data_IF_228002513436
#
_entry.id   IF_228002513436
#
_cell.length_a   1.000
_cell.length_b   1.000
_cell.length_c   1.000
_cell.angle_alpha   90.00
_cell.angle_beta   90.00
_cell.angle_gamma   90.00
#
_symmetry.space_group_name_H-M   'P 1'
#
loop_
_entity.id
_entity.type
_entity.pdbx_description
1 polymer ?
#
# COMPACT_ATOMS: atom_id res chain seq x y z
N UNK A 1 -40.68 14.39 24.49
CA UNK A 1 -39.77 14.82 23.40
C UNK A 1 -39.20 13.79 22.81
N UNK A 2 -39.60 13.45 20.91
CA UNK A 2 -39.56 12.58 20.55
C UNK A 2 -38.35 12.97 19.81
N UNK A 3 -37.18 11.59 19.89
CA UNK A 3 -36.38 11.21 19.48
C UNK A 3 -36.22 10.45 17.70
N UNK A 4 -36.30 11.00 17.13
CA UNK A 4 -36.28 10.41 15.41
C UNK A 4 -35.22 9.65 15.07
N UNK A 5 -35.45 8.31 15.34
CA UNK A 5 -34.69 6.97 14.53
C UNK A 5 -34.92 7.18 13.11
N UNK A 6 -33.22 7.54 12.43
CA UNK A 6 -33.21 7.26 11.40
C UNK A 6 -32.94 6.30 11.56
N UNK A 7 -33.69 5.34 10.58
CA UNK A 7 -33.34 3.99 10.10
C UNK A 7 -32.35 3.98 9.13
N UNK A 8 -30.78 4.02 8.98
CA UNK A 8 -30.02 3.97 8.18
C UNK A 8 -30.17 2.27 8.01
N UNK A 9 -30.65 2.24 6.22
CA UNK A 9 -30.69 0.63 5.87
C UNK A 9 -28.77 0.29 5.89
N UNK A 10 -28.83 -0.71 6.17
CA UNK A 10 -27.34 -1.02 6.58
C UNK A 10 -27.12 -2.10 4.92
N UNK A 11 -27.28 -1.68 3.81
CA UNK A 11 -26.72 -2.18 2.76
C UNK A 11 -25.89 -2.77 2.75
N UNK A 12 -25.98 -4.71 3.24
CA UNK A 12 -24.80 -5.39 3.60
C UNK A 12 -23.57 -5.14 2.26
N UNK A 13 -22.81 -4.64 2.20
CA UNK A 13 -21.55 -4.66 1.46
C UNK A 13 -21.15 -5.98 1.28
N UNK A 14 -21.56 -6.29 0.19
CA UNK A 14 -20.78 -7.88 -0.28
C UNK A 14 -19.43 -7.13 -1.21
N UNK A 15 -18.73 -7.21 0.19
CA UNK A 15 -16.96 -7.19 0.01
C UNK A 15 -16.85 -8.01 -1.12
N UNK A 16 -17.61 -7.39 -2.28
CA UNK A 16 -16.37 -8.84 -3.42
C UNK A 16 -15.16 -7.98 -3.65
N UNK A 17 -14.11 -8.61 -3.13
CA UNK A 17 -12.43 -8.35 -3.25
C UNK A 17 -12.27 -7.85 -4.59
N UNK A 18 -11.21 -6.80 -4.38
CA UNK A 18 -11.64 -5.91 -5.45
C UNK A 18 -10.70 -6.03 -6.55
N UNK A 19 -11.63 -6.52 -7.16
CA UNK A 19 -11.45 -7.09 -8.90
C UNK A 19 -11.07 -5.40 -9.68
N UNK A 20 -10.05 -5.81 -10.17
CA UNK A 20 -9.92 -4.52 -11.45
C UNK A 20 -10.82 -4.88 -12.35
N UNK A 21 -12.30 -4.31 -11.97
CA UNK A 21 -12.75 -3.94 -13.11
C UNK A 21 -12.13 -2.80 -14.18
N UNK A 22 -11.93 -3.43 -15.43
CA UNK A 22 -11.72 -2.40 -16.81
C UNK A 22 -12.97 -1.96 -16.87
N UNK A 23 -12.96 -0.62 -17.06
CA UNK A 23 -14.46 0.46 -17.34
C UNK A 23 -14.40 0.13 -19.11
N UNK A 24 -15.02 -0.93 -20.04
CA UNK A 24 -15.40 -0.76 -21.38
C UNK A 24 -15.61 0.69 -21.51
N UNK A 25 -14.46 1.42 -22.60
CA UNK A 25 -14.94 2.20 -23.53
C UNK A 25 -16.15 2.34 -24.37
N UNK A 26 -17.49 2.27 -24.37
CA UNK A 26 -18.54 2.80 -24.89
C UNK A 26 -18.82 4.15 -24.98
N UNK A 27 -18.10 5.00 -26.56
CA UNK A 27 -19.19 5.95 -26.58
C UNK A 27 -20.12 6.13 -26.05
N UNK A 28 -20.65 7.00 -25.66
CA UNK A 28 -21.94 7.47 -25.65
C UNK A 28 -21.78 9.22 -26.21
N UNK A 29 -23.12 9.22 -27.43
CA UNK A 29 -23.49 10.32 -28.35
C UNK A 29 -24.83 10.61 -27.04
N UNK A 30 -24.61 11.82 -26.75
CA UNK A 30 -25.98 12.15 -25.79
C UNK A 30 -26.57 12.72 -26.49
N UNK A 31 -27.80 13.01 -26.99
CA UNK A 31 -28.96 13.29 -27.52
C UNK A 31 -30.21 13.40 -26.52
N UNK A 32 -30.29 14.92 -25.69
CA UNK A 32 -31.79 15.03 -24.65
C UNK A 32 -32.83 14.96 -25.90
N UNK A 33 -33.90 14.51 -24.96
CA UNK A 33 -35.92 15.42 -25.38
C UNK A 33 -36.53 14.99 -24.20
N UNK A 34 -36.86 16.13 -23.57
CA UNK A 34 -37.76 16.46 -22.01
C UNK A 34 -39.60 16.11 -22.63
N UNK A 35 -39.71 15.78 -21.44
CA UNK A 35 -41.12 15.84 -21.22
C UNK A 35 -42.55 15.17 -21.88
N UNK A 36 -43.56 14.34 -20.96
CA UNK A 36 -44.18 15.14 -20.56
C UNK A 36 -45.40 14.35 -19.44
N UNK A 37 -46.05 15.11 -18.57
CA UNK A 37 -46.90 14.20 -17.82
C UNK A 37 -48.49 14.10 -18.29
N UNK A 38 -49.13 12.79 -17.91
CA UNK A 38 -50.14 12.59 -17.50
C UNK A 38 -51.18 11.53 -16.51
N UNK A 39 -51.48 11.66 -15.44
CA UNK A 39 -52.22 11.34 -14.26
C UNK A 39 -53.60 10.37 -14.80
N UNK A 40 -53.73 8.74 -14.39
CA UNK A 40 -55.31 8.58 -14.35
C UNK A 40 -55.27 7.92 -13.11
N UNK A 41 -56.06 8.46 -12.63
CA UNK A 41 -56.86 7.34 -11.49
C UNK A 41 -58.02 6.14 -11.92
N UNK A 42 -58.29 5.52 -11.64
CA UNK A 42 -59.28 4.16 -11.46
C UNK A 42 -59.50 3.22 -10.45
N UNK A 43 -60.16 3.18 -8.96
CA UNK A 43 -60.30 2.13 -8.00
C UNK A 43 -61.59 1.31 -8.96
N UNK A 44 -61.12 0.26 -8.72
CA UNK A 44 -61.87 -0.99 -8.89
C UNK A 44 -62.14 -2.26 -7.46
N UNK A 45 -62.71 -1.93 -6.78
CA UNK A 45 -63.02 -3.19 -5.38
C UNK A 45 -63.35 -4.39 -5.87
N UNK A 46 -63.08 -5.91 -6.22
CA UNK A 46 -64.37 -6.80 -6.01
C UNK A 46 -63.76 -7.83 -5.48
N UNK A 47 -63.99 -8.11 -4.60
CA UNK A 47 -64.09 -9.71 -3.15
C UNK A 47 -63.97 -10.95 -3.67
N UNK A 48 -63.57 -11.54 -3.03
CA UNK A 48 -63.18 -12.83 -3.24
C UNK A 48 -63.94 -14.36 -3.39
N UNK A 49 -63.42 -14.73 -4.78
CA UNK A 49 -64.01 -16.37 -4.72
C UNK A 49 -62.89 -17.69 -4.35
N UNK A 50 -62.96 -18.71 -3.64
CA UNK A 50 -62.06 -19.40 -3.66
C UNK A 50 -62.02 -20.30 -4.81
N UNK A 51 -60.70 -20.37 -5.49
CA UNK A 51 -60.26 -20.96 -5.85
C UNK A 51 -59.39 -22.21 -5.34
N UNK A 52 -60.06 -23.09 -5.93
CA UNK A 52 -58.75 -24.54 -5.44
C UNK A 52 -57.69 -24.22 -5.53
N UNK A 53 -56.75 -24.91 -4.69
CA UNK A 53 -55.25 -25.03 -5.16
C UNK A 53 -54.78 -25.87 -6.58
N UNK A 54 -54.40 -25.53 -7.31
CA UNK A 54 -53.51 -26.13 -8.31
C UNK A 54 -52.64 -27.04 -7.66
N UNK A 55 -52.14 -28.45 -8.09
CA UNK A 55 -51.00 -29.34 -8.23
C UNK A 55 -50.16 -28.49 -8.08
N UNK A 56 -49.35 -28.62 -7.10
CA UNK A 56 -47.79 -28.17 -7.06
C UNK A 56 -47.06 -29.09 -8.54
N UNK A 57 -46.46 -27.83 -9.91
CA UNK A 57 -45.80 -28.54 -10.64
C UNK A 57 -44.62 -28.15 -10.27
N UNK A 58 -43.86 -28.87 -9.92
CA UNK A 58 -42.63 -28.37 -9.80
C UNK A 58 -41.97 -28.35 -10.90
N UNK A 59 -41.63 -27.48 -11.85
CA UNK A 59 -41.37 -27.00 -12.66
C UNK A 59 -39.92 -26.37 -11.85
N UNK A 60 -38.80 -27.29 -12.54
CA UNK A 60 -37.03 -26.86 -12.37
C UNK A 60 -37.08 -25.68 -13.27
N UNK A 61 -36.72 -24.78 -12.73
CA UNK A 61 -36.41 -23.63 -13.91
C UNK A 61 -34.94 -24.27 -14.01
N UNK A 62 -35.01 -24.20 -15.03
CA UNK A 62 -33.41 -24.78 -16.03
C UNK A 62 -32.92 -23.22 -15.95
N UNK A 63 -31.95 -23.16 -15.16
CA UNK A 63 -31.43 -21.31 -15.12
C UNK A 63 -30.80 -21.96 -17.31
N UNK A 64 -30.80 -20.52 -17.62
CA UNK A 64 -30.45 -20.26 -19.10
C UNK A 64 -28.84 -20.11 -19.51
N UNK A 65 -28.38 -20.82 -20.33
CA UNK A 65 -26.72 -20.90 -20.73
C UNK A 65 -26.70 -19.56 -21.52
N UNK A 66 -26.27 -18.72 -21.08
CA UNK A 66 -26.03 -17.48 -21.92
C UNK A 66 -24.59 -17.24 -22.79
N UNK A 67 -23.08 -18.16 -22.22
CA UNK A 67 -22.38 -18.46 -23.24
C UNK A 67 -21.72 -19.54 -22.27
N UNK A 68 -20.96 -20.03 -23.01
CA UNK A 68 -19.66 -21.35 -22.69
C UNK A 68 -18.72 -21.09 -23.70
N UNK A 69 -18.11 -21.73 -21.85
CA UNK A 69 -16.41 -21.04 -21.95
C UNK A 69 -15.75 -22.92 -21.77
N UNK A 70 -15.07 -22.78 -23.09
CA UNK A 70 -14.32 -24.54 -22.85
C UNK A 70 -15.48 -25.41 -22.69
N UNK A 71 -15.44 -25.69 -21.35
CA UNK A 71 -16.54 -26.91 -21.18
C UNK A 71 -17.48 -26.52 -20.16
N UNK A 72 -17.44 -24.68 -19.33
CA UNK A 72 -17.96 -24.23 -18.66
C UNK A 72 -18.99 -23.22 -19.08
N UNK A 73 -20.93 -23.93 -18.54
CA UNK A 73 -21.77 -22.80 -18.79
C UNK A 73 -21.69 -21.13 -18.13
N UNK A 74 -21.69 -20.34 -18.77
CA UNK A 74 -22.14 -18.71 -18.37
C UNK A 74 -23.78 -19.02 -17.90
N UNK A 75 -24.43 -18.97 -16.72
CA UNK A 75 -25.61 -18.73 -16.24
C UNK A 75 -25.95 -17.59 -16.38
N UNK A 76 -27.44 -17.48 -16.69
CA UNK A 76 -28.08 -16.13 -16.79
C UNK A 76 -28.14 -15.77 -14.99
N UNK A 77 -28.41 -16.39 -14.07
CA UNK A 77 -28.79 -16.61 -12.57
C UNK A 77 -27.08 -15.69 -12.21
N UNK A 78 -25.99 -16.15 -12.70
CA UNK A 78 -25.33 -15.73 -12.58
C UNK A 78 -24.53 -14.02 -12.79
N UNK A 79 -25.28 -14.08 -14.04
CA UNK A 79 -25.66 -12.31 -14.34
C UNK A 79 -26.43 -11.52 -13.67
N UNK A 80 -27.96 -12.00 -13.11
CA UNK A 80 -28.56 -11.31 -12.57
C UNK A 80 -28.09 -10.97 -11.02
N UNK A 81 -27.17 -11.95 -10.45
CA UNK A 81 -26.29 -12.27 -9.45
C UNK A 81 -25.10 -10.87 -9.27
N UNK A 82 -24.67 -10.74 -10.11
CA UNK A 82 -23.75 -9.41 -10.59
C UNK A 82 -24.09 -7.98 -10.56
N UNK A 83 -25.73 -8.26 -11.10
CA UNK A 83 -26.30 -6.55 -11.23
C UNK A 83 -26.54 -6.84 -10.02
N UNK A 84 -27.30 -7.45 -9.42
CA UNK A 84 -27.65 -7.34 -7.76
C UNK A 84 -26.34 -6.39 -7.38
N UNK A 85 -25.76 -7.75 -7.38
CA UNK A 85 -24.24 -7.09 -6.57
C UNK A 85 -23.57 -5.44 -7.13
N UNK A 86 -23.76 -5.08 -7.85
CA UNK A 86 -23.35 -3.98 -8.72
C UNK A 86 -24.59 -2.89 -7.76
N UNK A 87 -25.45 -3.20 -7.97
CA UNK A 87 -26.55 -2.40 -7.32
C UNK A 87 -26.61 -1.83 -5.80
N UNK A 88 -26.24 -3.24 -5.37
CA UNK A 88 -26.14 -3.25 -3.63
C UNK A 88 -24.53 -2.13 -3.08
N UNK A 89 -23.46 -2.20 -4.02
CA UNK A 89 -22.47 -1.56 -4.53
C UNK A 89 -22.63 -0.16 -4.62
N UNK A 90 -24.27 0.56 -4.78
CA UNK A 90 -24.62 2.16 -5.21
C UNK A 90 -24.27 2.29 -6.61
N UNK A 91 -23.50 1.01 -7.37
CA UNK A 91 -24.06 1.51 -8.82
C UNK A 91 -25.13 1.91 -9.47
N UNK A 92 -25.23 3.12 -10.05
CA UNK A 92 -26.40 3.22 -10.68
C UNK A 92 -26.79 2.95 -12.01
N UNK A 93 -27.46 1.81 -12.22
CA UNK A 93 -27.88 0.87 -13.89
C UNK A 93 -28.78 1.87 -14.17
N UNK A 94 -28.64 1.71 -15.78
CA UNK A 94 -29.47 2.55 -16.92
C UNK A 94 -31.52 1.70 -16.54
N UNK A 95 -31.97 2.16 -16.33
CA UNK A 95 -33.25 1.73 -16.79
C UNK A 95 -33.90 1.72 -17.86
N UNK A 96 -33.41 1.85 -19.18
CA UNK A 96 -33.48 1.87 -20.52
C UNK A 96 -33.62 0.55 -20.96
N UNK A 97 -33.94 -0.22 -21.74
CA UNK A 97 -34.16 -1.28 -22.14
C UNK A 97 -33.06 -1.97 -22.68
N UNK A 98 -32.16 -0.68 -23.91
CA UNK A 98 -30.79 -0.80 -24.66
C UNK A 98 -29.50 -0.90 -23.60
N UNK A 99 -29.87 0.42 -22.29
CA UNK A 99 -28.86 0.53 -21.13
C UNK A 99 -28.79 -0.87 -20.56
N UNK A 100 -30.07 -1.65 -20.33
CA UNK A 100 -29.90 -2.28 -19.62
C UNK A 100 -29.23 -3.66 -20.57
N UNK A 101 -29.39 -3.85 -21.64
CA UNK A 101 -29.23 -5.09 -22.32
C UNK A 101 -26.87 -5.14 -22.51
N UNK A 102 -26.78 -3.74 -23.09
CA UNK A 102 -26.15 -2.82 -22.83
C UNK A 102 -25.00 -3.73 -21.60
N UNK A 103 -25.26 -3.55 -20.39
CA UNK A 103 -25.10 -3.69 -18.93
C UNK A 103 -25.11 -5.43 -18.99
N UNK A 104 -25.84 -6.01 -19.06
CA UNK A 104 -25.55 -7.54 -19.40
C UNK A 104 -24.75 -7.66 -20.19
N UNK A 105 -24.90 -7.96 -21.21
CA UNK A 105 -23.58 -8.41 -22.12
C UNK A 105 -22.22 -7.83 -21.70
N UNK A 106 -22.04 -6.70 -20.85
CA UNK A 106 -20.67 -6.40 -20.44
C UNK A 106 -20.56 -7.08 -18.94
N UNK A 107 -21.52 -7.67 -18.40
CA UNK A 107 -21.13 -8.39 -17.34
C UNK A 107 -20.98 -10.00 -17.64
N UNK A 108 -21.82 -10.62 -19.31
CA UNK A 108 -21.69 -11.87 -19.75
C UNK A 108 -19.95 -11.72 -19.93
N UNK A 109 -19.53 -10.61 -20.49
CA UNK A 109 -17.85 -10.49 -21.11
C UNK A 109 -17.27 -10.89 -19.90
N UNK A 110 -17.57 -10.16 -18.86
CA UNK A 110 -16.53 -10.37 -17.77
C UNK A 110 -16.22 -11.36 -17.35
N UNK A 111 -17.72 -12.09 -17.65
CA UNK A 111 -17.57 -13.54 -16.90
C UNK A 111 -16.91 -14.14 -17.42
N UNK A 112 -16.93 -14.36 -18.78
CA UNK A 112 -16.05 -15.14 -19.39
C UNK A 112 -14.52 -15.03 -19.66
N UNK A 113 -14.24 -13.33 -19.13
CA UNK A 113 -13.33 -13.25 -19.11
C UNK A 113 -12.52 -14.25 -17.99
N UNK A 114 -13.03 -13.75 -16.78
CA UNK A 114 -12.85 -14.35 -15.18
C UNK A 114 -12.57 -16.05 -15.60
N UNK A 115 -13.62 -16.74 -16.38
CA UNK A 115 -13.80 -17.89 -16.42
C UNK A 115 -12.32 -18.63 -17.41
N UNK A 116 -12.14 -17.62 -17.97
CA UNK A 116 -10.57 -18.16 -19.20
C UNK A 116 -9.39 -18.01 -18.45
N UNK A 117 -9.24 -17.12 -17.04
CA UNK A 117 -7.98 -17.04 -16.38
C UNK A 117 -8.18 -18.28 -15.34
N UNK A 118 -9.32 -18.12 -15.02
CA UNK A 118 -9.50 -19.77 -13.75
C UNK A 118 -9.04 -20.64 -14.20
N UNK A 119 -9.73 -21.01 -15.86
CA UNK A 119 -8.96 -22.08 -16.27
C UNK A 119 -7.69 -22.35 -16.54
N UNK A 120 -7.21 -21.31 -17.33
CA UNK A 120 -5.81 -21.23 -17.42
C UNK A 120 -5.23 -21.50 -16.19
N UNK A 121 -5.66 -20.44 -15.02
CA UNK A 121 -4.91 -20.62 -13.66
C UNK A 121 -4.83 -22.28 -13.16
N UNK A 122 -6.00 -23.33 -13.66
CA UNK A 122 -6.19 -24.79 -13.02
C UNK A 122 -5.31 -25.40 -13.69
N UNK A 123 -4.91 -25.08 -15.30
CA UNK A 123 -4.54 -25.85 -15.80
C UNK A 123 -2.66 -26.47 -15.91
N UNK A 124 -2.36 -24.70 -15.07
CA UNK A 124 -0.84 -24.65 -14.60
C UNK A 124 -0.58 -25.44 -13.33
N UNK A 125 -0.05 -26.73 -13.57
CA UNK A 125 0.06 -27.34 -12.02
C UNK A 125 0.72 -26.94 -11.56
N UNK A 126 1.73 -25.84 -11.13
CA UNK A 126 2.61 -25.01 -10.50
C UNK A 126 2.04 -23.89 -9.83
N UNK A 127 0.25 -23.42 -9.77
CA UNK A 127 -0.30 -22.97 -8.93
C UNK A 127 -1.87 -23.72 -8.26
N UNK A 128 -0.90 -23.41 -7.05
CA UNK A 128 -1.37 -24.25 -6.30
C UNK A 128 -2.44 -23.72 -4.54
N UNK A 129 -3.77 -24.11 -4.43
CA UNK A 129 -4.42 -23.27 -3.67
C UNK A 129 -5.14 -23.99 -2.84
N UNK A 130 -4.50 -24.20 -1.84
CA UNK A 130 -4.91 -24.95 -0.41
C UNK A 130 -6.40 -24.88 0.00
N UNK A 131 -6.86 -25.64 0.48
CA UNK A 131 -8.34 -25.47 1.53
C UNK A 131 -8.07 -24.66 2.70
N UNK A 132 -7.01 -24.64 3.27
CA UNK A 132 -6.94 -23.80 4.81
C UNK A 132 -6.49 -22.80 4.25
N UNK A 133 -6.16 -22.24 3.17
CA UNK A 133 -5.73 -21.01 2.51
C UNK A 133 -7.10 -20.14 2.41
N UNK A 134 -8.16 -21.08 1.99
CA UNK A 134 -9.64 -20.80 1.23
C UNK A 134 -10.39 -20.11 2.64
N UNK A 135 -10.26 -21.59 3.50
CA UNK A 135 -10.86 -21.63 4.75
C UNK A 135 -10.55 -20.23 5.86
N UNK A 136 -9.60 -19.88 6.05
CA UNK A 136 -8.77 -18.67 6.48
C UNK A 136 -9.42 -17.58 6.15
N UNK A 137 -9.63 -17.23 4.92
CA UNK A 137 -10.24 -16.11 4.51
C UNK A 137 -11.39 -16.24 4.38
N UNK A 138 -12.16 -17.13 4.26
CA UNK A 138 -13.68 -17.22 4.39
C UNK A 138 -14.27 -16.56 6.02
N UNK A 139 -13.37 -17.32 7.14
CA UNK A 139 -13.82 -17.20 7.85
C UNK A 139 -13.58 -15.54 8.52
N UNK A 140 -12.38 -15.02 8.22
CA UNK A 140 -12.29 -13.74 7.99
C UNK A 140 -13.02 -12.59 7.95
N UNK A 141 -13.80 -13.07 6.45
CA UNK A 141 -14.86 -12.16 5.48
C UNK A 141 -15.77 -12.66 6.14
N UNK A 142 -16.64 -13.55 6.93
CA UNK A 142 -17.88 -13.95 7.51
C UNK A 142 -17.60 -13.31 8.96
N UNK A 143 -16.50 -13.33 9.72
CA UNK A 143 -16.46 -12.75 10.93
C UNK A 143 -16.82 -11.09 10.64
N UNK A 144 -16.34 -10.72 9.61
CA UNK A 144 -16.31 -9.07 9.14
C UNK A 144 -17.37 -8.95 9.03
N UNK A 145 -18.08 -9.30 7.89
CA UNK A 145 -19.80 -9.29 7.69
C UNK A 145 -21.14 -9.23 8.79
N UNK A 146 -20.28 -10.43 9.53
CA UNK A 146 -21.19 -10.52 11.23
C UNK A 146 -21.04 -9.44 12.13
N UNK A 147 -20.23 -9.15 12.08
CA UNK A 147 -19.65 -7.71 13.26
C UNK A 147 -20.43 -6.63 13.23
N UNK A 148 -21.24 -6.61 11.94
CA UNK A 148 -21.83 -5.76 11.43
C UNK A 148 -23.48 -5.95 12.12
N UNK A 149 -23.79 -6.79 12.62
CA UNK A 149 -24.96 -7.28 12.88
C UNK A 149 -25.30 -7.38 14.75
N UNK A 150 -26.28 -6.52 15.26
CA UNK A 150 -26.51 -7.35 16.31
C UNK A 150 -26.73 -8.37 17.22
N UNK A 151 -27.50 -9.24 16.19
CA UNK A 151 -27.85 -10.45 17.03
C UNK A 151 -27.69 -11.47 15.80
N UNK A 152 -27.21 -12.89 16.20
CA UNK A 152 -27.84 -13.94 14.82
C UNK A 152 -28.79 -14.07 14.57
N UNK A 153 -30.23 -13.47 14.80
CA UNK A 153 -31.40 -13.73 13.98
C UNK A 153 -31.12 -12.32 13.21
N UNK A 154 -30.47 -11.11 13.58
CA UNK A 154 -30.62 -10.20 12.31
C UNK A 154 -29.68 -10.77 10.93
N UNK A 155 -28.68 -10.92 11.22
CA UNK A 155 -27.83 -11.86 10.16
C UNK A 155 -28.17 -12.76 9.50
N UNK A 156 -29.01 -13.65 9.92
CA UNK A 156 -29.77 -14.61 9.19
C UNK A 156 -30.70 -14.15 8.56
N UNK A 157 -31.47 -13.32 8.78
CA UNK A 157 -32.76 -12.41 8.44
C UNK A 157 -32.03 -11.40 6.95
N UNK A 158 -31.37 -11.24 7.04
CA UNK A 158 -30.39 -10.45 5.90
C UNK A 158 -29.79 -11.15 5.16
N UNK A 159 -29.21 -12.29 5.43
CA UNK A 159 -28.51 -13.41 4.43
C UNK A 159 -30.22 -13.69 3.63
N UNK A 160 -30.63 -14.57 4.25
CA UNK A 160 -32.01 -14.50 3.32
C UNK A 160 -32.74 -13.33 2.45
N UNK A 161 -32.33 -12.36 3.06
CA UNK A 161 -33.13 -11.28 1.88
C UNK A 161 -31.95 -11.34 0.83
N UNK A 162 -30.98 -11.81 1.07
CA UNK A 162 -29.42 -11.87 0.48
C UNK A 162 -29.65 -13.24 -1.11
N UNK A 163 -30.38 -13.63 -0.69
CA UNK A 163 -30.80 -15.16 -1.38
C UNK A 163 -30.09 -16.39 -0.82
N UNK A 164 -29.79 -16.13 0.44
CA UNK A 164 -28.80 -17.17 1.24
C UNK A 164 -29.59 -18.41 2.03
N UNK A 165 -30.48 -19.31 2.02
CA UNK A 165 -31.24 -20.11 3.12
C UNK A 165 -30.55 -20.29 4.14
N UNK A 166 -28.91 -20.74 4.31
CA UNK A 166 -28.29 -21.00 5.62
C UNK A 166 -26.96 -19.86 5.03
N UNK A 167 -26.10 -19.46 6.77
CA UNK A 167 -25.14 -19.38 6.87
C UNK A 167 -24.14 -20.51 6.13
N UNK A 168 -24.36 -21.42 6.13
CA UNK A 168 -23.33 -22.52 5.35
C UNK A 168 -23.17 -22.56 3.61
N UNK A 169 -24.73 -22.28 3.28
CA UNK A 169 -25.06 -21.80 1.78
C UNK A 169 -23.62 -20.73 1.41
N UNK A 170 -24.39 -19.25 2.60
CA UNK A 170 -23.17 -18.18 2.50
C UNK A 170 -21.94 -18.83 2.26
N UNK A 171 -21.09 -19.49 3.24
CA UNK A 171 -19.89 -19.34 3.15
C UNK A 171 -19.18 -20.39 1.75
N UNK A 172 -20.08 -21.20 1.25
CA UNK A 172 -19.49 -22.20 0.36
C UNK A 172 -19.74 -21.43 -1.00
N UNK A 173 -20.60 -20.25 -0.87
CA UNK A 173 -20.15 -19.49 -2.05
C UNK A 173 -18.83 -18.55 -1.87
N UNK A 174 -18.45 -17.92 -0.88
CA UNK A 174 -17.31 -17.35 -0.39
C UNK A 174 -16.23 -18.09 -0.72
N UNK A 175 -16.47 -18.99 -0.63
CA UNK A 175 -15.28 -20.12 -1.02
C UNK A 175 -14.69 -20.07 -2.10
N UNK A 176 -16.10 -20.38 -2.69
CA UNK A 176 -15.95 -20.66 -4.65
C UNK A 176 -15.44 -19.45 -5.07
N UNK A 177 -16.59 -17.75 -4.69
CA UNK A 177 -15.67 -16.80 -4.88
C UNK A 177 -14.25 -16.30 -4.37
N UNK A 178 -13.44 -17.09 -3.38
CA UNK A 178 -12.38 -16.71 -2.94
C UNK A 178 -11.28 -17.56 -3.59
N UNK A 179 -11.49 -18.93 -4.25
CA UNK A 179 -10.85 -19.63 -4.97
C UNK A 179 -10.89 -19.44 -6.13
N UNK A 180 -11.71 -18.70 -6.96
CA UNK A 180 -11.88 -18.33 -8.21
C UNK A 180 -10.61 -16.90 -8.49
N UNK A 181 -10.80 -16.61 -7.57
CA UNK A 181 -10.06 -15.06 -7.13
C UNK A 181 -8.63 -15.45 -6.87
N UNK A 182 -8.28 -16.37 -5.92
CA UNK A 182 -7.05 -16.71 -5.58
C UNK A 182 -6.01 -17.07 -6.87
N UNK A 183 -7.14 -18.20 -7.75
CA UNK A 183 -6.70 -18.58 -9.12
C UNK A 183 -6.23 -18.04 -10.09
N UNK A 184 -6.96 -16.60 -10.42
CA UNK A 184 -6.70 -15.39 -11.31
C UNK A 184 -5.74 -14.77 -10.78
N UNK A 185 -5.79 -14.20 -9.28
CA UNK A 185 -4.27 -13.56 -8.62
C UNK A 185 -2.98 -14.23 -8.78
N UNK A 186 -2.82 -15.53 -8.31
CA UNK A 186 -1.58 -16.54 -8.23
C UNK A 186 -1.16 -16.52 -9.91
N UNK A 187 -2.49 -16.82 -10.94
CA UNK A 187 -1.65 -16.73 -12.58
C UNK A 187 -1.07 -15.34 -12.63
N UNK A 188 -2.06 -14.06 -12.66
CA UNK A 188 -1.30 -12.88 -13.04
C UNK A 188 -0.26 -12.45 -12.25
N UNK A 189 0.00 -12.67 -10.67
CA UNK A 189 1.52 -13.07 -9.90
C UNK A 189 2.43 -13.95 -10.70
N UNK A 190 2.29 -14.64 -11.22
CA UNK A 190 3.25 -15.72 -11.95
C UNK A 190 3.42 -15.68 -13.20
N UNK A 191 2.84 -14.75 -14.31
CA UNK A 191 2.80 -13.90 -15.47
C UNK A 191 3.83 -13.12 -15.50
N UNK A 192 3.71 -12.04 -14.39
CA UNK A 192 4.36 -11.00 -14.07
C UNK A 192 6.19 -11.39 -13.76
N UNK A 193 5.93 -12.56 -12.95
CA UNK A 193 7.36 -12.97 -12.85
C UNK A 193 8.00 -13.73 -13.88
N UNK A 194 7.43 -14.19 -14.60
CA UNK A 194 7.51 -15.03 -16.07
C UNK A 194 8.06 -13.89 -17.00
N UNK A 195 7.64 -12.83 -16.71
CA UNK A 195 7.93 -11.56 -18.00
C UNK A 195 6.70 -11.97 -18.90
N UNK A 196 5.83 -12.60 -19.14
CA UNK A 196 5.18 -12.65 -19.55
C UNK A 196 3.81 -11.62 -19.87
N UNK A 197 3.82 -10.79 -19.03
CA UNK A 197 2.65 -9.75 -18.75
C UNK A 197 4.15 -8.45 -18.72
N UNK A 198 4.22 -8.12 -19.69
CA UNK A 198 4.87 -7.18 -20.27
C UNK A 198 4.08 -5.55 -20.69
N UNK A 199 4.18 -4.57 -19.11
CA UNK A 199 3.10 -3.38 -19.66
C UNK A 199 3.07 -2.98 -21.09
N UNK A 200 1.91 -2.45 -21.41
CA UNK A 200 1.49 -1.67 -22.58
C UNK A 200 1.91 -0.50 -22.45
N UNK A 201 2.70 0.53 -23.43
CA UNK A 201 2.55 2.08 -23.23
C UNK A 201 0.87 2.80 -23.76
N UNK A 202 0.64 2.94 -22.84
CA UNK A 202 -1.43 3.62 -23.27
C UNK A 202 -0.72 5.22 -24.21
N UNK A 203 -1.24 4.91 -24.93
CA UNK A 203 -1.43 6.43 -25.38
C UNK A 203 -1.70 7.58 -24.57
N UNK A 204 -1.84 8.80 -24.92
CA UNK A 204 -2.00 9.96 -24.37
C UNK A 204 -3.47 10.45 -24.38
N UNK A 205 -4.29 9.66 -25.01
CA UNK A 205 -5.52 9.80 -25.65
C UNK A 205 -6.14 8.66 -24.30
N UNK A 206 -5.84 7.69 -24.08
CA UNK A 206 -6.78 6.73 -23.19
C UNK A 206 -5.87 6.97 -21.81
N UNK A 207 -4.61 7.88 -21.69
CA UNK A 207 -4.54 8.14 -20.26
C UNK A 207 -5.37 9.01 -19.71
N UNK A 208 -5.77 10.30 -20.32
CA UNK A 208 -6.53 11.17 -20.25
C UNK A 208 -8.07 10.83 -19.70
N UNK A 209 -8.35 9.96 -20.99
CA UNK A 209 -9.91 9.31 -20.54
C UNK A 209 -9.72 8.59 -19.70
N UNK A 210 -8.81 8.05 -19.30
CA UNK A 210 -8.46 7.29 -17.87
C UNK A 210 -9.33 8.13 -16.87
N UNK A 211 -8.09 8.97 -16.64
CA UNK A 211 -8.03 10.34 -16.09
C UNK A 211 -9.33 11.14 -15.29
N UNK A 212 -9.92 11.41 -16.61
CA UNK A 212 -11.62 12.21 -16.70
C UNK A 212 -12.48 11.19 -16.21
N UNK A 213 -12.36 9.63 -16.36
CA UNK A 213 -13.38 8.73 -15.93
C UNK A 213 -13.31 8.27 -14.75
N UNK A 214 -12.04 8.46 -13.53
CA UNK A 214 -11.40 8.38 -12.56
C UNK A 214 -11.72 8.98 -11.36
N UNK A 215 -11.91 10.65 -12.63
CA UNK A 215 -11.38 12.33 -11.42
C UNK A 215 -12.46 12.38 -10.23
N UNK A 216 -13.49 11.91 -10.31
CA UNK A 216 -14.41 12.07 -9.25
C UNK A 216 -13.89 11.07 -7.70
N UNK A 217 -13.74 10.08 -8.23
CA UNK A 217 -12.63 9.14 -6.96
C UNK A 217 -11.57 9.64 -6.79
N UNK A 218 -10.54 10.13 -7.41
CA UNK A 218 -9.47 10.88 -7.00
C UNK A 218 -8.99 11.84 -6.15
N UNK A 219 -10.33 12.31 -5.33
CA UNK A 219 -9.96 13.46 -4.49
C UNK A 219 -9.77 14.44 -4.68
N UNK A 220 -9.37 15.40 -3.65
CA UNK A 220 -8.51 15.96 -3.46
C UNK A 220 -6.89 15.95 -3.15
N UNK A 221 -5.95 16.91 -4.34
CA UNK A 221 -4.16 16.49 -3.87
C UNK A 221 -4.60 17.22 -2.62
N UNK A 222 -3.88 16.71 -1.47
CA UNK A 222 -3.19 17.60 -0.51
C UNK A 222 -2.24 18.63 -0.55
N UNK A 223 -2.06 19.43 0.47
CA UNK A 223 -1.53 20.44 0.46
C UNK A 223 0.08 19.99 0.57
N UNK A 224 1.30 20.40 -0.12
CA UNK A 224 2.56 19.75 0.15
C UNK A 224 3.17 21.10 0.33
N UNK A 225 4.48 21.09 0.36
CA UNK A 225 5.59 21.27 0.89
C UNK A 225 7.26 21.18 0.46
N UNK A 226 7.64 22.03 -0.42
CA UNK A 226 9.44 21.24 -0.86
C UNK A 226 9.69 22.31 -0.17
N UNK A 227 11.43 21.86 1.07
CA UNK A 227 11.94 22.67 1.31
C UNK A 227 13.62 21.78 1.25
N UNK A 228 14.60 22.90 1.39
CA UNK A 228 16.19 22.41 2.05
C UNK A 228 16.62 22.82 3.24
N UNK A 229 17.20 21.85 3.70
CA UNK A 229 17.64 22.04 5.26
C UNK A 229 19.53 22.02 5.31
N UNK A 230 19.54 22.78 6.60
CA UNK A 230 21.03 22.58 6.56
C UNK A 230 20.88 21.97 8.40
N UNK A 231 21.55 21.08 8.39
CA UNK A 231 21.24 19.82 9.19
C UNK A 231 22.44 20.15 10.61
N UNK A 232 22.72 20.70 11.54
CA UNK A 232 23.69 20.90 12.26
C UNK A 232 23.90 20.07 13.40
N UNK A 233 24.95 18.78 13.35
CA UNK A 233 24.92 18.14 14.31
C UNK A 233 26.24 18.81 15.61
N UNK A 234 25.86 18.53 16.98
CA UNK A 234 27.51 18.64 17.95
C UNK A 234 28.31 16.82 17.56
N UNK A 235 29.58 17.98 17.12
CA UNK A 235 30.40 16.59 17.73
C UNK A 235 31.35 17.13 18.62
N UNK A 236 31.71 15.71 19.06
CA UNK A 236 32.62 15.35 19.92
C UNK A 236 33.86 16.22 19.38
N UNK A 237 34.54 16.56 20.77
CA UNK A 237 36.21 17.28 20.77
C UNK A 237 37.20 16.26 20.83
N UNK A 238 37.95 16.67 19.89
CA UNK A 238 39.42 15.99 19.85
C UNK A 238 39.75 14.76 21.11
N UNK A 239 39.60 15.71 22.04
CA UNK A 239 39.84 14.91 23.23
C UNK A 239 38.77 13.89 24.14
N UNK A 240 37.96 14.35 23.29
CA UNK A 240 36.56 13.32 24.08
C UNK A 240 36.93 11.80 22.95
N UNK A 241 37.05 11.88 21.59
CA UNK A 241 37.30 11.29 20.90
C UNK A 241 38.57 10.30 20.96
N UNK A 242 39.62 11.03 21.20
CA UNK A 242 40.63 10.40 21.83
C UNK A 242 40.90 9.43 23.12
N UNK A 243 39.93 10.22 23.96
CA UNK A 243 39.43 9.23 25.33
C UNK A 243 38.58 8.05 24.89
N UNK A 244 37.55 8.32 24.24
CA UNK A 244 36.76 6.94 23.42
C UNK A 244 37.68 6.13 22.98
N UNK A 245 38.84 6.89 22.16
CA UNK A 245 39.73 5.13 22.02
C UNK A 245 40.58 4.55 22.53
N UNK A 246 41.16 5.31 23.17
CA UNK A 246 42.36 4.99 24.32
C UNK A 246 41.70 3.60 24.86
N UNK A 247 39.87 3.64 25.45
CA UNK A 247 38.98 3.01 25.89
C UNK A 247 38.77 1.24 24.85
N UNK A 248 38.27 1.88 23.95
CA UNK A 248 38.46 0.94 22.59
C UNK A 248 39.74 -0.41 22.84
N UNK A 249 40.60 0.72 22.93
CA UNK A 249 41.79 0.04 22.68
C UNK A 249 42.28 -0.97 24.27
N UNK A 250 41.90 -0.45 25.05
CA UNK A 250 42.00 -1.10 26.26
C UNK A 250 41.01 -2.47 25.80
N UNK A 251 39.81 -2.32 26.01
CA UNK A 251 38.84 -2.92 25.28
C UNK A 251 39.43 -4.34 24.65
N UNK A 252 39.73 -4.07 23.43
CA UNK A 252 40.30 -4.70 22.25
C UNK A 252 41.52 -5.72 22.56
N UNK A 253 42.42 -4.76 23.94
CA UNK A 253 43.49 -5.79 24.64
C UNK A 253 42.60 -7.11 25.45
N UNK A 254 41.80 -6.48 26.18
CA UNK A 254 41.28 -7.48 27.05
C UNK A 254 40.64 -8.58 26.45
N UNK A 255 40.02 -8.32 25.33
CA UNK A 255 39.22 -9.64 24.42
C UNK A 255 40.00 -10.13 24.07
N UNK A 256 41.33 -9.85 23.18
CA UNK A 256 42.45 -10.47 22.71
C UNK A 256 43.24 -11.20 23.20
N UNK A 257 43.25 -11.27 24.63
CA UNK A 257 43.59 -11.72 26.13
C UNK A 257 43.00 -13.32 26.79
N UNK A 258 41.59 -13.12 25.67
CA UNK A 258 40.01 -13.70 25.69
C UNK A 258 39.62 -13.78 26.74
N UNK A 259 39.07 -12.28 26.99
CA UNK A 259 37.77 -12.14 27.72
C UNK A 259 36.67 -12.27 26.72
N UNK A 260 35.42 -12.87 27.31
CA UNK A 260 34.49 -13.07 26.91
C UNK A 260 33.97 -11.57 25.87
N UNK A 261 33.70 -12.21 24.36
CA UNK A 261 33.15 -10.74 23.99
C UNK A 261 31.69 -10.44 24.18
N UNK A 262 30.54 -11.15 24.33
CA UNK A 262 29.42 -10.81 24.77
C UNK A 262 29.12 -10.22 26.22
N UNK A 263 30.06 -10.84 27.19
CA UNK A 263 29.81 -10.06 28.38
C UNK A 263 30.50 -8.83 28.33
N UNK A 264 31.65 -8.60 27.40
CA UNK A 264 32.17 -6.89 27.40
C UNK A 264 30.92 -6.22 26.34
N UNK A 265 30.53 -6.58 25.71
CA UNK A 265 29.62 -5.99 24.93
C UNK A 265 28.32 -5.77 25.48
N UNK A 266 27.83 -6.15 26.08
CA UNK A 266 26.87 -6.07 27.35
C UNK A 266 27.02 -4.89 28.55
N UNK A 267 28.34 -5.02 28.79
CA UNK A 267 28.98 -4.51 29.67
C UNK A 267 29.32 -2.79 28.97
N UNK A 268 30.16 -2.56 27.91
CA UNK A 268 30.44 -1.89 27.20
C UNK A 268 30.09 -0.84 26.23
N UNK A 269 29.15 -1.55 25.56
CA UNK A 269 28.17 -1.68 24.27
C UNK A 269 27.65 -0.33 24.42
N UNK A 270 27.47 0.35 23.47
CA UNK A 270 26.26 1.85 23.23
C UNK A 270 25.96 1.79 22.56
N UNK A 271 25.69 0.47 21.39
CA UNK A 271 24.35 0.09 20.55
C UNK A 271 23.23 -0.42 21.48
N UNK A 272 22.11 0.15 21.67
CA UNK A 272 20.53 -0.29 21.75
C UNK A 272 20.18 -2.03 21.20
N UNK A 273 20.41 -1.71 19.78
CA UNK A 273 20.29 -2.92 19.19
C UNK A 273 20.89 -4.41 19.43
N UNK A 274 22.05 -4.49 19.72
CA UNK A 274 22.86 -5.64 20.17
C UNK A 274 23.13 -5.69 21.46
N UNK A 275 23.88 -4.74 22.34
CA UNK A 275 24.13 -5.02 23.87
C UNK A 275 23.89 -6.01 24.13
N UNK A 276 22.46 -6.02 24.37
CA UNK A 276 21.85 -7.09 25.63
C UNK A 276 21.92 -8.58 24.99
N UNK A 277 22.10 -8.37 23.00
CA UNK A 277 22.53 -9.68 22.47
C UNK A 277 23.70 -10.15 22.64
N UNK A 278 24.50 -9.13 23.54
CA UNK A 278 25.76 -9.61 23.50
C UNK A 278 26.57 -9.48 22.38
N UNK A 279 26.21 -7.92 21.69
CA UNK A 279 26.36 -7.52 20.30
C UNK A 279 26.47 -8.06 19.16
N UNK A 280 25.60 -9.19 19.14
CA UNK A 280 25.33 -9.79 18.09
C UNK A 280 24.62 -9.00 16.76
N UNK A 281 25.23 -9.02 15.48
CA UNK A 281 24.25 -8.74 14.64
C UNK A 281 23.60 -9.53 13.56
N UNK A 282 23.83 -10.76 13.83
CA UNK A 282 23.21 -11.87 12.76
C UNK A 282 24.09 -11.90 11.40
N UNK A 283 23.68 -12.23 10.57
CA UNK A 283 23.75 -12.40 9.14
C UNK A 283 23.51 -10.61 8.26
N UNK A 284 24.65 -10.73 7.96
CA UNK A 284 24.23 -8.90 7.16
C UNK A 284 25.23 -9.50 5.55
N UNK A 285 25.25 -8.53 4.53
CA UNK A 285 25.27 -8.63 3.70
C UNK A 285 26.40 -6.98 3.10
N UNK A 286 27.03 -6.96 2.35
CA UNK A 286 27.50 -5.62 1.67
C UNK A 286 26.38 -4.69 1.65
N UNK A 287 26.56 -3.50 2.11
CA UNK A 287 25.45 -2.33 1.50
C UNK A 287 24.38 -2.36 3.01
N UNK A 288 24.48 -3.47 3.97
CA UNK A 288 23.72 -3.28 5.15
C UNK A 288 24.25 -2.18 6.58
N UNK A 289 25.79 -1.89 6.43
CA UNK A 289 26.41 -1.18 8.14
C UNK A 289 27.01 -0.10 6.92
N UNK A 290 27.92 0.37 7.78
CA UNK A 290 28.23 1.85 7.13
C UNK A 290 29.89 1.44 6.74
N UNK A 291 30.69 2.07 5.49
CA UNK A 291 31.48 1.43 4.94
C UNK A 291 32.73 0.88 5.51
N UNK A 292 32.80 1.99 7.05
CA UNK A 292 34.12 2.14 7.23
C UNK A 292 34.19 0.31 8.31
N UNK A 293 32.83 0.09 8.42
CA UNK A 293 32.50 -1.15 9.46
C UNK A 293 32.58 -2.08 8.31
N UNK A 294 31.86 -2.29 7.36
CA UNK A 294 31.64 -3.33 6.48
C UNK A 294 33.33 -3.97 5.49
N UNK A 295 34.14 -2.67 5.84
CA UNK A 295 35.32 -2.49 5.03
C UNK A 295 36.22 -3.72 6.25
N UNK A 296 36.35 -3.64 7.59
CA UNK A 296 36.76 -4.57 8.41
C UNK A 296 36.41 -5.82 8.26
N UNK A 297 34.72 -5.56 8.61
CA UNK A 297 34.00 -7.21 8.98
C UNK A 297 34.39 -7.90 7.74
N UNK A 298 33.98 -7.65 6.37
CA UNK A 298 34.22 -8.60 5.40
C UNK A 298 35.81 -9.04 5.06
N UNK A 299 36.98 -7.73 5.81
CA UNK A 299 38.44 -8.26 5.70
C UNK A 299 38.85 -9.43 6.68
N UNK A 300 38.20 -9.50 7.95
CA UNK A 300 38.43 -9.83 9.26
C UNK A 300 38.22 -11.80 9.41
N UNK A 301 39.09 -12.54 9.60
CA UNK A 301 39.12 -14.05 9.73
C UNK A 301 37.70 -14.37 11.14
N UNK A 302 37.50 -15.48 10.90
CA UNK A 302 36.58 -15.87 12.09
C UNK A 302 37.16 -15.55 13.31
N UNK A 303 36.42 -15.47 14.55
CA UNK A 303 37.34 -15.40 15.73
C UNK A 303 38.12 -13.83 16.15
N UNK A 304 38.76 -13.80 14.79
CA UNK A 304 39.49 -12.31 15.26
C UNK A 304 38.78 -10.89 15.89
N UNK A 305 39.16 -10.25 16.67
CA UNK A 305 38.84 -9.10 17.27
C UNK A 305 39.86 -7.91 16.29
N UNK A 306 38.75 -6.68 15.18
CA UNK A 306 39.54 -5.56 14.96
C UNK A 306 39.83 -4.62 16.23
N UNK A 307 40.66 -4.11 15.81
CA UNK A 307 41.19 -2.55 16.10
C UNK A 307 39.82 -1.72 16.31
N UNK A 308 40.07 -0.86 17.30
CA UNK A 308 38.60 -0.05 17.10
C UNK A 308 39.07 0.85 15.54
N UNK A 309 37.39 0.87 15.10
CA UNK A 309 37.14 0.99 13.78
C UNK A 309 36.30 2.19 13.94
N UNK A 310 36.81 3.60 13.73
CA UNK A 310 36.13 4.92 13.47
C UNK A 310 35.19 5.00 12.45
N UNK A 311 33.79 5.04 13.14
CA UNK A 311 32.74 5.73 12.03
C UNK A 311 31.74 7.07 12.60
N UNK A 312 31.30 7.55 11.89
CA UNK A 312 29.83 8.15 12.13
C UNK A 312 29.02 8.43 13.64
N UNK A 313 29.30 6.73 13.71
CA UNK A 313 28.52 6.87 14.84
C UNK A 313 29.43 6.75 16.24
N UNK A 314 30.50 6.59 15.89
CA UNK A 314 31.78 6.12 17.19
C UNK A 314 32.63 5.21 16.76
N UNK A 315 33.14 4.53 17.80
CA UNK A 315 34.27 3.39 17.32
C UNK A 315 33.50 2.24 17.82
N UNK A 316 33.63 1.35 16.69
CA UNK A 316 33.72 -0.13 16.82
C UNK A 316 34.58 -1.25 17.08
N UNK A 317 34.43 -2.20 18.21
CA UNK A 317 35.23 -3.13 17.94
C UNK A 317 34.48 -4.38 17.10
N UNK A 318 34.89 -5.22 16.32
CA UNK A 318 34.66 -6.30 15.65
C UNK A 318 35.17 -7.63 16.01
N UNK A 319 33.79 -8.29 16.17
CA UNK A 319 34.32 -9.62 15.55
C UNK A 319 33.55 -10.34 14.95
N UNK A 320 33.86 -11.09 14.20
CA UNK A 320 33.27 -12.23 12.88
C UNK A 320 33.09 -13.40 13.32
N UNK A 321 31.94 -14.21 13.62
CA UNK A 321 31.86 -15.35 14.04
C UNK A 321 31.65 -16.33 12.76
N UNK A 322 31.27 -16.20 11.68
CA UNK A 322 31.22 -16.79 10.78
C UNK A 322 30.73 -16.16 9.09
N UNK A 323 31.69 -16.60 8.25
CA UNK A 323 31.71 -15.88 6.94
C UNK A 323 30.92 -17.06 5.79
N UNK A 324 30.25 -16.71 5.19
CA UNK A 324 29.54 -17.05 4.01
C UNK A 324 29.99 -16.26 2.64
N UNK A 325 30.06 -16.64 1.22
CA UNK A 325 29.87 -15.83 0.38
C UNK A 325 29.46 -14.66 0.09
N UNK A 326 28.43 -14.28 0.41
CA UNK A 326 27.55 -12.94 0.40
C UNK A 326 27.85 -12.40 1.75
N UNK A 327 27.44 -13.06 2.94
CA UNK A 327 27.07 -12.94 3.80
C UNK A 327 28.56 -12.89 5.13
N UNK A 328 28.80 -11.88 6.22
CA UNK A 328 29.32 -12.31 7.47
C UNK A 328 28.21 -12.30 8.48
N UNK A 329 28.71 -12.98 9.89
CA UNK A 329 28.06 -13.32 10.92
C UNK A 329 28.35 -12.56 11.86
N UNK A 330 28.53 -11.52 12.45
CA UNK A 330 29.56 -10.59 13.29
C UNK A 330 28.92 -9.99 14.64
N UNK A 331 29.95 -9.46 16.02
CA UNK A 331 29.27 -8.86 17.09
C UNK A 331 29.91 -7.99 16.91
N UNK A 332 29.49 -6.80 17.71
CA UNK A 332 30.36 -5.90 18.14
C UNK A 332 29.94 -4.91 19.17
N UNK A 333 31.22 -4.35 19.56
CA UNK A 333 31.15 -3.03 20.37
C UNK A 333 31.30 -1.81 20.05
N UNK A 334 29.92 -0.76 19.97
CA UNK A 334 29.92 0.17 19.94
C UNK A 334 30.23 1.43 21.25
N UNK A 335 31.09 2.06 20.92
CA UNK A 335 31.79 3.43 22.02
C UNK A 335 31.56 4.95 21.40
N UNK A 336 30.10 5.39 21.89
CA UNK A 336 29.89 6.67 21.38
C UNK A 336 30.93 7.92 22.55
N UNK A 337 31.87 8.90 21.55
CA UNK A 337 32.47 9.59 22.39
C UNK A 337 31.36 10.96 23.01
N UNK A 338 31.77 11.08 23.70
CA UNK A 338 30.53 12.10 24.87
C UNK A 338 30.80 13.37 24.12
N UNK A 339 29.46 14.03 24.22
CA UNK A 339 29.20 15.32 23.57
C UNK A 339 28.85 16.16 24.86
N UNK A 340 29.73 16.71 24.74
CA UNK A 340 29.54 18.05 26.82
C UNK A 340 28.53 19.13 25.66
N UNK A 341 28.20 19.23 27.13
CA UNK A 341 26.78 20.86 26.58
C UNK A 341 27.55 21.86 25.81
N UNK A 342 28.99 21.92 25.41
CA UNK A 342 29.49 23.29 24.89
C UNK A 342 29.62 22.58 23.67
N UNK A 343 29.81 21.62 23.34
CA UNK A 343 29.50 21.19 21.55
C UNK A 343 28.06 21.39 21.50
N UNK A 344 27.16 21.13 22.37
CA UNK A 344 25.74 21.34 21.75
C UNK A 344 25.29 23.27 21.19
N UNK A 345 26.16 23.66 22.56
CA UNK A 345 25.82 25.35 22.36
C UNK A 345 26.42 25.54 21.43
N UNK A 346 28.01 25.34 20.66
CA UNK A 346 28.47 25.26 19.51
C UNK A 346 27.92 24.83 18.34
N UNK A 347 27.38 24.00 18.40
CA UNK A 347 26.26 23.33 16.95
C UNK A 347 25.11 24.18 16.86
N UNK A 348 24.27 24.87 18.28
CA UNK A 348 23.17 26.06 17.72
C UNK A 348 23.75 27.15 17.40
N UNK A 349 24.67 27.89 18.07
CA UNK A 349 25.72 28.69 17.82
C UNK A 349 25.65 28.72 15.81
N UNK A 350 26.57 27.64 15.43
CA UNK A 350 26.86 27.10 13.87
C UNK A 350 25.29 27.46 13.08
N UNK A 351 24.55 26.69 13.88
CA UNK A 351 22.96 26.83 13.44
C UNK A 351 22.54 28.28 13.00
N UNK A 352 22.57 29.16 14.31
CA UNK A 352 22.34 30.28 14.30
C UNK A 352 22.66 31.15 13.12
N UNK A 353 24.46 31.18 13.30
CA UNK A 353 25.01 32.08 11.61
C UNK A 353 24.39 31.65 10.81
N UNK A 354 24.50 30.29 10.56
CA UNK A 354 23.71 29.67 8.87
C UNK A 354 22.73 30.62 8.96
N UNK A 355 21.59 30.34 9.61
CA UNK A 355 20.52 31.14 9.94
C UNK A 355 20.37 32.51 9.72
N UNK A 356 21.63 33.08 9.99
CA UNK A 356 21.61 34.93 10.28
C UNK A 356 22.03 35.53 8.74
N UNK A 357 22.68 34.39 8.10
CA UNK A 357 23.71 34.74 6.72
C UNK A 357 23.03 34.05 5.71
N UNK A 358 21.71 33.07 5.84
CA UNK A 358 20.89 32.83 4.79
C UNK A 358 19.61 33.94 4.24
N UNK A 359 19.38 34.69 5.64
CA UNK A 359 18.31 35.71 5.87
C UNK A 359 18.93 36.68 5.60
N UNK A 360 20.85 36.92 5.81
CA UNK A 360 21.28 38.22 4.90
C UNK A 360 21.97 37.69 3.52
N UNK A 361 21.03 36.87 2.61
CA UNK A 361 21.49 36.36 1.29
C UNK A 361 22.60 35.78 0.70
N UNK A 362 23.12 35.27 1.65
CA UNK A 362 23.69 34.19 1.51
C UNK A 362 24.02 32.62 0.78
N UNK A 363 24.32 32.27 -0.58
CA UNK A 363 24.42 31.11 -0.85
C UNK A 363 23.92 29.37 0.02
N UNK A 364 22.76 29.15 -0.28
CA UNK A 364 22.32 28.20 0.76
C UNK A 364 22.98 26.96 0.63
N UNK A 365 23.11 26.91 -0.84
CA UNK A 365 24.15 25.44 -1.41
C UNK A 365 25.64 25.77 -0.89
N UNK A 366 26.05 26.38 -0.41
CA UNK A 366 27.66 27.07 0.16
C UNK A 366 27.49 26.38 1.68
N UNK A 367 26.61 26.59 2.35
CA UNK A 367 26.60 26.60 3.31
C UNK A 367 26.07 25.76 3.67
N UNK A 368 24.93 24.99 3.27
CA UNK A 368 25.03 23.41 3.39
C UNK A 368 26.13 22.66 2.87
N UNK A 369 26.77 22.94 2.05
CA UNK A 369 28.21 22.03 1.82
C UNK A 369 29.71 21.63 3.06
N UNK A 370 29.07 23.30 3.98
CA UNK A 370 29.71 23.37 4.96
C UNK A 370 29.64 22.73 6.22
N UNK A 371 28.30 22.94 6.01
CA UNK A 371 27.76 22.76 8.10
C UNK A 371 27.25 21.44 8.07
N UNK A 372 26.50 21.26 6.51
CA UNK A 372 25.36 19.92 6.77
C UNK A 372 25.82 19.07 7.26
N UNK A 373 25.24 18.32 8.16
CA UNK A 373 25.15 16.64 8.54
C UNK A 373 25.24 15.56 7.25
N UNK A 374 26.05 15.03 7.25
CA UNK A 374 26.23 13.82 5.81
C UNK A 374 25.22 12.92 5.84
N UNK A 375 24.85 12.52 7.04
CA UNK A 375 23.77 11.54 7.46
C UNK A 375 22.00 11.72 7.42
N UNK A 376 22.18 13.43 7.53
CA UNK A 376 20.89 14.01 7.46
C UNK A 376 20.26 14.10 5.91
N UNK A 377 19.24 14.06 5.49
CA UNK A 377 18.32 14.60 4.39
C UNK A 377 18.61 16.30 4.07
N UNK A 378 18.53 16.55 2.49
CA UNK A 378 19.20 17.78 2.53
C UNK A 378 18.13 18.31 2.18
N UNK A 379 16.94 17.93 1.01
CA UNK A 379 16.03 18.52 0.82
C UNK A 379 14.94 17.67 0.67
N UNK A 380 13.49 17.79 0.62
CA UNK A 380 12.76 17.11 0.34
C UNK A 380 11.20 18.17 -0.44
N UNK A 381 11.24 17.33 -1.84
CA UNK A 381 10.34 17.99 -2.62
C UNK A 381 8.73 17.58 -2.35
N UNK A 382 7.34 18.12 -2.44
CA UNK A 382 5.95 17.96 -2.58
C UNK A 382 5.89 17.12 -1.60
N UNK A 383 6.49 17.23 -0.06
CA UNK A 383 5.62 16.30 0.94
C UNK A 383 4.49 16.79 1.21
N UNK A 384 3.68 15.95 1.62
CA UNK A 384 2.06 16.25 1.95
C UNK A 384 2.51 16.83 3.47
N UNK A 385 1.47 17.94 3.61
CA UNK A 385 1.78 18.56 4.98
C UNK A 385 1.04 17.61 5.95
N UNK A 386 0.23 16.61 5.87
CA UNK A 386 -0.32 15.68 6.59
C UNK A 386 0.84 13.63 7.44
N UNK A 387 2.19 14.50 6.32
CA UNK A 387 3.08 13.29 6.36
C UNK A 387 4.26 13.75 6.65
N UNK A 388 4.24 15.47 7.17
CA UNK A 388 5.35 15.86 8.14
C UNK A 388 5.20 15.59 9.37
N UNK A 389 6.57 15.10 10.02
CA UNK A 389 6.85 14.91 11.59
C UNK A 389 6.21 15.82 12.20
N UNK A 390 5.93 16.28 13.64
CA UNK A 390 5.12 17.32 14.44
C UNK A 390 5.79 18.01 14.00
N UNK A 391 7.14 18.04 14.33
CA UNK A 391 8.33 18.98 14.59
C UNK A 391 8.50 20.15 13.42
N UNK A 392 8.50 19.54 12.70
CA UNK A 392 8.10 20.10 11.11
C UNK A 392 7.29 20.44 10.70
N UNK A 393 6.02 20.15 10.99
CA UNK A 393 4.50 20.81 10.82
C UNK A 393 4.18 21.59 11.22
N UNK A 394 4.61 21.88 13.13
CA UNK A 394 4.48 22.97 13.59
C UNK A 394 5.51 24.49 13.23
N UNK A 395 6.40 24.22 12.35
CA UNK A 395 7.15 25.48 12.27
C UNK A 395 6.95 25.94 10.93
N UNK A 396 6.99 25.07 9.82
CA UNK A 396 7.09 25.15 8.31
C UNK A 396 5.39 25.35 8.12
N UNK A 397 4.07 24.31 8.26
CA UNK A 397 3.32 24.13 8.33
C UNK A 397 2.39 25.51 7.71
N UNK A 398 2.95 26.55 7.77
CA UNK A 398 2.25 27.95 7.94
C UNK A 398 3.40 28.57 6.90
N UNK A 399 4.43 28.17 6.71
CA UNK A 399 5.50 29.14 6.32
C UNK A 399 5.42 29.29 4.63
N UNK A 400 5.68 30.36 4.45
CA UNK A 400 5.44 30.38 2.60
C UNK A 400 6.65 30.32 1.85
N UNK A 401 6.50 29.86 0.29
CA UNK A 401 7.62 30.03 0.04
C UNK A 401 9.04 30.89 -0.18
N UNK A 402 10.01 30.59 -0.03
CA UNK A 402 11.31 31.34 0.32
C UNK A 402 11.79 31.78 1.64
N UNK A 403 10.62 31.56 2.77
CA UNK A 403 10.96 31.62 3.93
C UNK A 403 12.32 30.95 4.29
N UNK A 404 12.92 31.69 5.19
CA UNK A 404 13.73 31.10 6.09
C UNK A 404 13.37 30.51 7.60
N UNK A 405 13.28 29.69 8.08
CA UNK A 405 12.52 29.54 9.26
C UNK A 405 13.47 29.83 10.47
N UNK A 406 13.07 29.89 12.14
CA UNK A 406 13.91 30.06 13.16
C UNK A 406 14.57 28.57 13.25
N UNK A 407 15.55 28.63 13.75
CA UNK A 407 16.17 27.54 13.93
C UNK A 407 16.06 26.48 15.44
N UNK A 408 15.24 24.92 15.03
CA UNK A 408 14.76 23.83 15.61
C UNK A 408 15.48 22.98 15.94
N UNK A 409 15.10 22.17 16.78
CA UNK A 409 15.78 21.11 17.25
C UNK A 409 15.06 19.96 17.09
N UNK A 410 15.66 18.66 16.60
CA UNK A 410 15.25 17.51 16.38
C UNK A 410 15.96 16.42 17.17
N UNK A 411 15.30 15.32 18.09
CA UNK A 411 15.54 14.34 18.59
C UNK A 411 16.53 13.96 17.37
N UNK A 412 17.88 13.26 18.02
CA UNK A 412 18.28 12.29 16.78
C UNK A 412 19.29 10.83 18.07
N UNK A 413 18.43 10.29 18.48
CA UNK A 413 18.66 9.53 19.51
C UNK A 413 18.79 10.04 21.29
N UNK A 414 19.84 10.24 21.45
CA UNK A 414 20.36 10.20 22.53
C UNK A 414 20.92 12.18 22.52
N UNK A 415 20.99 12.80 21.14
CA UNK A 415 21.69 14.19 20.98
C UNK A 415 20.13 14.83 20.16
N UNK A 416 20.59 16.06 19.99
CA UNK A 416 20.15 17.17 19.46
C UNK A 416 20.89 17.69 18.26
N UNK A 417 19.87 17.41 17.15
CA UNK A 417 20.09 18.27 16.04
C UNK A 417 19.62 19.57 16.00
N UNK A 418 20.69 20.71 15.34
CA UNK A 418 19.89 21.80 14.58
C UNK A 418 19.44 22.29 13.81
N UNK A 419 18.51 22.59 13.21
CA UNK A 419 18.18 22.46 11.80
C UNK A 419 17.67 23.94 11.46
N UNK A 420 18.14 24.23 10.25
CA UNK A 420 18.42 25.51 9.50
C UNK A 420 17.02 25.45 8.34
N UNK A 421 16.22 25.73 8.16
CA UNK A 421 15.19 25.24 6.81
C UNK A 421 14.61 26.54 5.87
N UNK A 422 14.86 26.26 4.53
CA UNK A 422 14.20 27.39 4.06
C UNK A 422 13.14 26.48 3.05
N UNK A 423 12.27 26.80 3.14
CA UNK A 423 10.89 27.06 1.82
C UNK A 423 11.02 27.09 0.74
N UNK A 424 11.00 25.77 -0.05
CA UNK A 424 11.66 26.49 -1.66
C UNK A 424 10.47 26.47 -2.28
N UNK A 425 8.97 25.34 -1.86
CA UNK A 425 7.84 25.90 -2.51
C UNK A 425 6.93 24.83 -1.76
N UNK A 426 5.56 26.16 -2.20
CA UNK A 426 4.51 25.68 -1.60
C UNK A 426 3.15 25.02 -2.37
N UNK A 427 2.39 24.11 -2.25
CA UNK A 427 1.48 24.15 -3.16
C UNK A 427 0.35 24.06 -2.19
N UNK A 428 -0.87 24.71 -2.21
CA UNK A 428 -2.19 24.50 -1.69
C UNK A 428 -2.69 23.39 -1.73
N UNK A 429 -3.81 22.97 -0.77
CA UNK A 429 -4.79 21.60 -1.48
C UNK A 429 -5.49 22.14 -3.11
N UNK A 430 -6.12 21.21 -3.91
CA UNK A 430 -6.84 21.60 -4.59
C UNK A 430 -7.37 19.80 -5.52
N UNK A 431 -7.76 20.27 -6.68
CA UNK A 431 -8.01 19.08 -7.65
C UNK A 431 -6.95 18.50 -8.05
N UNK A 432 -7.09 17.41 -7.73
CA UNK A 432 -5.56 16.41 -8.64
C UNK A 432 -5.74 16.78 -10.26
N UNK A 433 -4.85 17.33 -10.93
CA UNK A 433 -4.62 17.15 -12.07
C UNK A 433 -3.79 16.23 -12.92
N UNK A 434 -4.16 16.42 -14.07
CA UNK A 434 -3.70 14.96 -14.92
C UNK A 434 -2.06 14.80 -14.70
N UNK A 435 -1.25 16.19 -14.92
CA UNK A 435 -0.14 16.02 -14.60
C UNK A 435 0.35 15.34 -13.29
N UNK A 436 -0.70 15.41 -12.30
CA UNK A 436 -0.21 15.25 -10.82
C UNK A 436 0.03 13.77 -10.73
N UNK A 437 -0.85 12.83 -11.43
CA UNK A 437 -0.57 11.25 -11.78
C UNK A 437 -0.77 10.55 -13.04
N UNK A 438 -0.40 11.19 -14.05
CA UNK A 438 0.25 11.30 -14.97
C UNK A 438 0.90 9.64 -15.70
N UNK A 439 2.08 9.73 -14.45
CA UNK A 439 2.95 8.57 -14.58
C UNK A 439 2.55 7.22 -14.03
N UNK A 440 1.40 7.50 -12.80
CA UNK A 440 1.00 6.58 -11.87
C UNK A 440 0.22 6.21 -13.00
N UNK A 441 -0.91 6.81 -13.53
CA UNK A 441 -2.14 6.37 -14.41
C UNK A 441 -1.49 5.44 -15.84
N UNK A 442 -0.32 5.93 -16.16
CA UNK A 442 0.46 5.68 -17.10
C UNK A 442 0.92 3.62 -17.14
N UNK A 443 1.19 3.29 -15.62
CA UNK A 443 1.62 2.38 -15.28
C UNK A 443 0.71 1.39 -14.85
N UNK A 444 -0.74 1.74 -14.17
CA UNK A 444 -1.61 0.88 -14.04
C UNK A 444 -2.62 1.27 -15.16
N UNK A 445 -2.77 1.74 -16.11
CA UNK A 445 -2.93 1.51 -17.25
C UNK A 445 -2.49 0.43 -18.09
N UNK A 446 -1.39 1.09 -18.14
CA UNK A 446 -0.41 -0.11 -18.60
C UNK A 446 -0.68 -1.30 -18.80
N UNK A 447 -0.40 -1.67 -17.44
CA UNK A 447 -0.88 -3.17 -16.72
C UNK A 447 -2.04 -3.69 -17.11
N UNK A 448 -3.13 -2.90 -17.04
CA UNK A 448 -4.79 -3.10 -17.33
C UNK A 448 -4.37 -3.78 -18.61
N UNK A 449 -3.90 -2.93 -19.44
CA UNK A 449 -3.65 -3.44 -21.14
C UNK A 449 -3.04 -4.69 -21.62
N UNK A 450 -1.89 -4.85 -20.78
CA UNK A 450 -1.19 -6.29 -20.95
C UNK A 450 -1.86 -6.94 -20.34
N UNK A 451 -2.80 -7.30 -19.20
CA UNK A 451 -3.51 -8.27 -18.86
C UNK A 451 -4.67 -8.21 -19.90
N UNK A 452 -5.57 -7.08 -20.42
CA UNK A 452 -6.48 -7.98 -21.79
C UNK A 452 -5.98 -8.25 -22.97
N UNK A 453 -4.68 -8.22 -23.13
CA UNK A 453 -3.92 -8.24 -24.04
C UNK A 453 -3.97 -9.74 -24.22
N UNK A 454 -3.54 -10.51 -22.92
CA UNK A 454 -3.78 -12.22 -22.63
C UNK A 454 -5.01 -12.29 -22.38
N UNK A 455 -5.69 -11.75 -22.25
CA UNK A 455 -7.13 -12.37 -22.37
C UNK A 455 -7.71 -12.48 -23.74
N UNK A 456 -7.58 -11.28 -24.55
CA UNK A 456 -7.64 -11.33 -25.61
C UNK A 456 -7.12 -12.97 -26.35
N UNK A 457 -5.83 -13.00 -25.81
CA UNK A 457 -5.10 -14.44 -26.68
C UNK A 457 -6.43 -15.57 -26.24
N UNK A 458 -6.70 -15.84 -24.65
CA UNK A 458 -6.90 -16.71 -24.32
C UNK A 458 -8.53 -16.77 -25.23
N UNK A 459 -9.24 -16.01 -25.14
CA UNK A 459 -10.40 -15.98 -25.86
C UNK A 459 -10.06 -16.52 -27.05
N UNK A 460 -9.21 -16.49 -28.30
CA UNK A 460 -8.61 -16.87 -29.43
C UNK A 460 -8.18 -18.36 -29.34
N UNK A 461 -7.96 -18.61 -28.06
CA UNK A 461 -7.19 -20.35 -28.30
C UNK A 461 -8.42 -20.65 -27.78
N UNK A 462 -9.30 -20.89 -26.70
CA UNK A 462 -10.23 -21.28 -26.14
C UNK A 462 -11.79 -21.21 -27.18
N UNK A 463 -12.42 -22.29 -27.43
CA UNK A 463 -13.77 -22.48 -27.54
C UNK A 463 -14.68 -21.38 -26.77
N UNK A 464 -15.36 -20.57 -27.22
CA UNK A 464 -16.20 -19.68 -26.60
C UNK A 464 -17.57 -19.27 -27.69
N UNK A 465 -18.51 -19.66 -26.65
CA UNK A 465 -19.93 -19.55 -27.52
C UNK A 465 -21.07 -18.45 -27.08
N UNK A 466 -21.26 -17.97 -27.78
CA UNK A 466 -22.43 -16.66 -27.00
C UNK A 466 -23.59 -17.00 -27.61
N UNK A 467 -24.63 -17.34 -26.35
CA UNK A 467 -25.82 -17.74 -26.74
C UNK A 467 -26.70 -16.37 -26.57
N UNK A 468 -27.24 -15.58 -27.68
CA UNK A 468 -28.26 -14.59 -27.89
C UNK A 468 -29.54 -14.82 -27.33
#
# INVERSE_FOLDING_TARGET
>A
MGARRNGAALAVALVAAGFLVCPSLAAQDSTSIAADSSRSTGDTTVSPEVARAPASDTSFMVDRVLAVVGNRPVLASQVEEEVFSRESQGAKLPTDPEGVKAVRQQIVSSIIDEELLVQQAQRDTSIQITDEEIASGVEEQVRKVRGNFTSEVDYRAELQKAGFQTPEEYRRWLSDQQRRAAFQNRLIEKLRADGKLKPVAPTEKEMKQFFDTQRASLGKRPATLSFRQVVVSPKPSPPAKARTRAQADSIVLELRRGADFATAARRFSQDPGSKEQGGSLNWFRRGVMVPEFERVAFGLKPGIVSDPVESPFGYHIIQVERVQPAEVQARHILLVPHIDSVHVDSARAIAAAVRNALVGGASFDSLQRRNHDPSAEREADNVPLTKLPENYATIIGTADSGTVVPVFTLPAGAREQFVVLQVTGRRPEGDVKYDDVRDRIRDQLGQQLAIRRYIDRLRKATYVEIRS
#
